data_IF_174294999510
#
_entry.id   IF_174294999510
#
_cell.length_a   1.000
_cell.length_b   1.000
_cell.length_c   1.000
_cell.angle_alpha   90.00
_cell.angle_beta   90.00
_cell.angle_gamma   90.00
#
_symmetry.space_group_name_H-M   'P 1'
#
loop_
_entity.id
_entity.type
_entity.pdbx_description
1 polymer ?
#
# COMPACT_ATOMS: atom_id res chain seq x y z
N UNK A 1 -19.71 -22.12 40.32
CA UNK A 1 -20.18 -20.90 39.41
C UNK A 1 -18.45 -20.54 38.82
N UNK A 2 -18.21 -19.64 40.09
CA UNK A 2 -17.00 -18.41 40.46
C UNK A 2 -15.78 -19.05 40.07
N UNK A 3 -15.41 -20.48 40.73
CA UNK A 3 -14.30 -21.46 40.01
C UNK A 3 -14.18 -21.90 38.50
N UNK A 4 -15.83 -22.25 38.36
CA UNK A 4 -15.78 -22.44 36.64
C UNK A 4 -15.34 -21.37 35.54
N UNK A 5 -15.77 -19.69 36.12
CA UNK A 5 -15.21 -18.88 35.50
C UNK A 5 -13.98 -18.53 35.28
N UNK A 6 -13.35 -18.27 36.73
CA UNK A 6 -12.19 -18.35 36.86
C UNK A 6 -11.23 -19.11 36.15
N UNK A 7 -11.34 -20.35 36.56
CA UNK A 7 -10.81 -21.11 35.19
C UNK A 7 -10.82 -21.55 33.57
N UNK A 8 -11.81 -20.71 32.95
CA UNK A 8 -12.44 -20.32 31.88
C UNK A 8 -11.58 -18.96 31.30
N UNK A 9 -11.57 -18.28 31.95
CA UNK A 9 -10.90 -17.44 32.20
C UNK A 9 -9.20 -17.05 32.14
N UNK A 10 -8.93 -18.11 32.88
CA UNK A 10 -7.35 -18.80 32.86
C UNK A 10 -6.87 -19.19 31.48
N UNK A 11 -7.77 -19.97 31.21
CA UNK A 11 -7.98 -20.90 29.60
C UNK A 11 -7.62 -20.09 28.74
N UNK A 12 -8.38 -18.73 28.68
CA UNK A 12 -8.22 -18.10 27.18
C UNK A 12 -7.36 -17.21 27.64
N UNK A 13 -6.59 -16.55 29.10
CA UNK A 13 -5.60 -15.59 29.22
C UNK A 13 -4.43 -16.85 28.59
N UNK A 14 -4.46 -17.94 28.67
CA UNK A 14 -3.01 -19.22 28.38
C UNK A 14 -3.11 -19.40 26.58
N UNK A 15 -4.37 -19.31 26.12
CA UNK A 15 -4.22 -19.62 25.11
C UNK A 15 -4.59 -18.36 24.14
N UNK A 16 -4.70 -17.04 24.53
CA UNK A 16 -3.82 -15.69 23.90
C UNK A 16 -2.55 -15.49 23.93
N UNK A 17 -2.02 -16.11 25.21
CA UNK A 17 -0.39 -15.87 25.39
C UNK A 17 0.18 -16.91 24.54
N UNK A 18 -0.25 -17.90 24.82
CA UNK A 18 0.65 -18.68 23.06
C UNK A 18 0.23 -19.00 21.81
N UNK A 19 -1.13 -18.14 21.18
CA UNK A 19 -0.85 -17.36 19.86
C UNK A 19 -0.03 -16.09 20.00
N UNK A 20 0.20 -15.79 21.22
CA UNK A 20 1.36 -14.53 20.93
C UNK A 20 2.68 -15.05 20.85
N UNK A 21 2.99 -16.01 21.04
CA UNK A 21 4.46 -16.24 21.25
C UNK A 21 4.59 -17.36 19.76
N UNK A 22 3.52 -18.40 19.66
CA UNK A 22 3.33 -18.50 18.37
C UNK A 22 3.56 -17.63 16.82
N UNK A 23 2.88 -16.41 16.81
CA UNK A 23 2.97 -15.81 16.27
C UNK A 23 4.53 -15.02 16.41
N UNK A 24 5.04 -14.78 17.44
CA UNK A 24 5.92 -13.96 17.53
C UNK A 24 7.59 -15.24 16.99
N UNK A 25 7.30 -16.22 17.38
CA UNK A 25 7.94 -17.31 16.85
C UNK A 25 8.07 -17.72 15.62
N UNK A 26 6.91 -17.81 14.91
CA UNK A 26 6.71 -17.61 13.29
C UNK A 26 7.11 -16.08 12.92
N UNK A 27 6.76 -15.44 13.41
CA UNK A 27 7.37 -13.97 12.62
C UNK A 27 9.38 -14.12 12.56
N UNK A 28 9.68 -14.31 13.86
CA UNK A 28 10.83 -15.11 13.70
C UNK A 28 11.56 -15.60 12.95
N UNK A 29 10.84 -16.63 12.90
CA UNK A 29 11.27 -17.42 11.91
C UNK A 29 11.71 -17.25 9.86
N UNK A 30 10.54 -16.48 9.93
CA UNK A 30 10.50 -15.80 8.85
C UNK A 30 11.21 -14.70 8.45
N UNK A 31 11.66 -14.07 9.69
CA UNK A 31 13.16 -13.08 9.63
C UNK A 31 14.51 -13.73 9.51
N UNK A 32 14.39 -14.76 10.08
CA UNK A 32 15.86 -15.73 9.88
C UNK A 32 15.69 -16.26 8.75
N UNK A 33 14.60 -16.94 8.37
CA UNK A 33 14.50 -17.36 6.75
C UNK A 33 15.03 -16.36 6.00
N UNK A 34 14.20 -15.26 5.59
CA UNK A 34 14.72 -14.38 4.90
C UNK A 34 16.16 -14.06 5.25
N UNK A 35 16.78 -14.21 5.66
CA UNK A 35 18.49 -13.85 6.30
C UNK A 35 19.40 -15.07 5.44
N UNK A 36 18.80 -15.89 5.04
CA UNK A 36 19.21 -17.27 3.97
C UNK A 36 18.99 -16.55 2.73
N UNK A 37 18.42 -15.39 2.64
CA UNK A 37 18.14 -14.59 1.05
C UNK A 37 18.82 -13.45 0.88
N UNK A 38 20.16 -12.77 1.42
CA UNK A 38 20.57 -11.99 1.94
C UNK A 38 20.58 -11.35 0.09
N UNK A 39 19.90 -11.29 -0.85
CA UNK A 39 19.61 -10.89 -2.20
C UNK A 39 18.34 -9.90 -1.72
N UNK A 40 17.21 -10.74 -1.33
CA UNK A 40 16.18 -9.63 -1.25
C UNK A 40 16.56 -9.05 -0.15
N UNK A 41 17.31 -9.07 1.16
CA UNK A 41 17.12 -8.66 1.98
C UNK A 41 17.92 -7.40 2.01
N UNK A 42 19.26 -7.29 1.34
CA UNK A 42 19.87 -5.86 1.05
C UNK A 42 19.24 -5.18 -0.62
N UNK A 43 18.21 -5.41 -1.02
CA UNK A 43 17.30 -4.75 -2.23
C UNK A 43 16.61 -4.01 -1.17
N UNK A 44 15.53 -4.65 -0.04
CA UNK A 44 15.11 -3.79 0.81
C UNK A 44 15.45 -2.97 1.66
N UNK A 45 16.79 -3.16 1.87
CA UNK A 45 17.36 -2.06 2.78
C UNK A 45 17.81 -0.65 1.64
N UNK A 46 18.08 -0.98 0.43
CA UNK A 46 18.66 0.11 -0.81
C UNK A 46 17.70 0.90 -0.77
N UNK A 47 16.37 0.21 -0.79
CA UNK A 47 14.94 1.12 -1.20
C UNK A 47 14.87 1.62 0.02
N UNK A 48 14.50 1.39 1.24
CA UNK A 48 14.64 2.05 2.63
C UNK A 48 15.38 2.93 2.63
N UNK A 49 16.80 2.91 2.51
CA UNK A 49 17.65 3.96 2.48
C UNK A 49 17.33 5.08 1.53
N UNK A 50 17.38 4.90 0.31
CA UNK A 50 17.07 5.87 -0.86
C UNK A 50 15.36 6.83 -0.71
N UNK A 51 14.56 5.81 -0.19
CA UNK A 51 13.30 6.28 -0.03
C UNK A 51 12.94 7.26 1.54
N UNK A 52 14.45 6.73 2.66
CA UNK A 52 14.49 7.71 3.19
C UNK A 52 15.18 9.13 3.18
N UNK A 53 16.03 9.32 2.34
CA UNK A 53 16.95 10.66 1.74
C UNK A 53 15.66 11.23 1.14
N UNK A 54 15.03 10.69 -0.55
CA UNK A 54 13.26 11.47 -0.51
C UNK A 54 12.68 11.82 -0.05
N UNK A 55 12.45 11.07 1.46
CA UNK A 55 11.13 12.32 2.56
C UNK A 55 12.11 13.43 3.24
N UNK A 56 13.50 13.40 3.49
CA UNK A 56 13.92 14.04 3.80
C UNK A 56 14.40 15.94 2.89
N UNK A 57 13.70 15.35 1.11
CA UNK A 57 13.91 16.65 0.63
C UNK A 57 11.79 16.93 0.44
N UNK A 58 10.97 16.24 1.09
CA UNK A 58 9.63 16.64 0.92
C UNK A 58 9.09 16.32 2.18
N UNK A 59 9.81 16.65 3.60
CA UNK A 59 9.40 15.87 4.95
C UNK A 59 7.91 16.20 5.51
N UNK A 60 7.57 17.72 4.67
CA UNK A 60 6.04 17.91 5.44
C UNK A 60 4.60 17.05 4.90
N UNK A 61 4.81 17.74 3.49
CA UNK A 61 3.61 17.47 2.59
C UNK A 61 4.24 15.99 1.93
N UNK A 62 5.21 15.43 1.79
CA UNK A 62 5.21 14.68 1.11
C UNK A 62 5.10 15.07 -0.82
N UNK A 63 5.79 14.32 -1.43
CA UNK A 63 5.10 14.29 -3.33
C UNK A 63 4.05 13.97 -3.65
N UNK A 64 3.03 13.94 -3.20
CA UNK A 64 1.68 13.00 -3.34
C UNK A 64 1.75 11.92 -2.99
N UNK A 65 0.04 11.33 -3.29
CA UNK A 65 0.06 9.72 -3.30
C UNK A 65 0.09 9.49 -4.96
N UNK A 66 0.98 8.31 -5.16
CA UNK A 66 1.35 7.38 -6.19
C UNK A 66 2.24 7.85 -6.63
N UNK A 67 2.95 8.80 -6.09
CA UNK A 67 4.64 9.65 -6.24
C UNK A 67 5.62 8.83 -6.09
N UNK A 68 5.13 7.81 -5.48
CA UNK A 68 6.58 6.73 -5.30
C UNK A 68 7.56 6.45 -5.99
N UNK A 69 7.25 5.65 -7.69
CA UNK A 69 7.54 5.12 -8.23
C UNK A 69 8.67 6.10 -8.62
N UNK A 70 8.42 7.37 -9.08
CA UNK A 70 9.01 8.08 -10.40
C UNK A 70 9.86 9.16 -9.57
N UNK A 71 9.26 9.21 -7.79
CA UNK A 71 10.62 10.04 -6.81
C UNK A 71 11.56 9.06 -6.87
N UNK A 72 11.41 7.70 -6.53
CA UNK A 72 12.43 6.28 -6.13
C UNK A 72 13.19 6.38 -7.20
N UNK A 73 12.66 6.38 -8.88
CA UNK A 73 13.78 6.51 -9.54
C UNK A 73 14.87 7.21 -9.81
N UNK A 74 14.46 8.66 -9.90
CA UNK A 74 15.29 9.68 -10.17
C UNK A 74 16.30 9.76 -8.55
N UNK A 75 15.73 9.42 -7.36
CA UNK A 75 16.54 9.49 -6.29
C UNK A 75 17.76 8.18 -6.13
N UNK A 76 16.91 6.92 -6.90
CA UNK A 76 18.20 6.32 -7.31
C UNK A 76 19.23 6.26 -8.09
N UNK A 77 18.78 7.25 -8.97
CA UNK A 77 19.59 7.51 -10.33
C UNK A 77 20.56 8.24 -9.41
N UNK A 78 20.35 9.89 -8.72
CA UNK A 78 21.44 9.97 -8.08
C UNK A 78 21.66 9.83 -7.02
N UNK A 79 21.72 9.04 -6.44
CA UNK A 79 22.49 7.43 -5.30
C UNK A 79 23.61 7.32 -6.09
N UNK A 80 23.33 6.70 -7.53
CA UNK A 80 24.27 5.87 -8.42
C UNK A 80 25.35 6.51 -8.62
N UNK A 81 24.76 7.67 -9.13
CA UNK A 81 26.25 8.86 -9.22
C UNK A 81 27.13 9.20 -8.41
N UNK A 82 26.87 8.94 -7.26
CA UNK A 82 27.34 9.19 -5.92
C UNK A 82 28.62 8.21 -5.72
N UNK A 83 29.64 7.92 -5.31
CA UNK A 83 30.78 7.17 -5.24
C UNK A 83 30.94 6.54 -4.22
N UNK A 84 29.43 6.67 -2.96
CA UNK A 84 29.07 5.88 -2.31
C UNK A 84 28.06 4.65 -2.23
N UNK A 85 27.66 4.47 -3.26
CA UNK A 85 27.37 3.66 -3.72
C UNK A 85 27.78 2.14 -4.16
N UNK A 86 27.83 1.39 -3.98
CA UNK A 86 28.02 -0.14 -4.02
C UNK A 86 28.45 -1.04 -5.26
N UNK A 87 29.00 -1.16 -5.71
CA UNK A 87 29.18 -2.39 -6.83
C UNK A 87 27.66 -3.47 -6.78
N UNK A 88 27.61 -4.30 -5.57
CA UNK A 88 26.68 -5.08 -5.45
C UNK A 88 25.29 -4.08 -5.31
N UNK A 89 25.05 -2.84 -4.91
CA UNK A 89 24.10 -2.22 -5.05
C UNK A 89 23.00 -1.67 -6.49
N UNK A 90 24.39 -1.51 -7.09
CA UNK A 90 24.04 -1.90 -8.69
C UNK A 90 23.38 -2.44 -9.53
N UNK A 91 24.36 -3.32 -9.18
CA UNK A 91 23.61 -5.48 -9.72
C UNK A 91 22.32 -5.51 -9.42
N UNK A 92 21.81 -5.17 -8.24
CA UNK A 92 21.17 -5.63 -7.33
C UNK A 92 19.69 -4.73 -7.44
N UNK A 93 19.76 -3.27 -8.14
CA UNK A 93 18.65 -2.29 -8.49
C UNK A 93 17.81 -2.80 -8.86
N UNK A 94 16.23 -2.34 -8.68
CA UNK A 94 15.54 -2.46 -9.31
C UNK A 94 14.57 -1.22 -9.50
N UNK A 95 13.72 -1.14 -10.39
CA UNK A 95 12.40 -0.12 -10.06
C UNK A 95 11.41 -0.73 -9.09
N UNK A 96 11.38 -0.48 -8.16
CA UNK A 96 10.18 -0.93 -7.20
C UNK A 96 8.90 -0.17 -7.27
N UNK A 97 7.77 -0.25 -7.47
CA UNK A 97 6.22 0.24 -7.56
C UNK A 97 6.22 0.47 -6.26
N UNK A 98 6.66 -0.01 -5.07
CA UNK A 98 6.20 0.15 -3.49
C UNK A 98 7.82 0.66 -2.62
N UNK A 99 7.72 1.22 -1.67
CA UNK A 99 8.70 0.90 -0.55
C UNK A 99 9.12 -0.54 0.19
N UNK A 100 7.47 -1.45 -0.09
CA UNK A 100 7.89 -2.37 0.80
C UNK A 100 8.07 -1.95 2.63
N UNK A 101 7.34 -0.66 2.85
CA UNK A 101 7.52 -0.32 4.09
C UNK A 101 6.36 0.70 4.11
N UNK A 102 5.30 0.61 4.47
CA UNK A 102 3.70 1.59 4.11
C UNK A 102 3.93 2.75 5.05
N UNK A 103 4.88 3.02 6.20
CA UNK A 103 5.61 3.93 7.26
C UNK A 103 6.16 5.09 6.72
N UNK A 104 7.19 4.20 5.54
CA UNK A 104 8.10 5.11 4.44
C UNK A 104 7.25 5.44 3.46
N UNK A 105 6.54 4.57 2.86
CA UNK A 105 5.40 5.03 1.42
C UNK A 105 4.45 6.31 1.83
N UNK A 106 3.88 6.12 3.23
CA UNK A 106 3.28 7.23 3.53
C UNK A 106 4.29 8.64 4.15
N UNK A 107 4.99 8.23 4.47
CA UNK A 107 6.07 9.14 4.84
C UNK A 107 6.60 10.06 3.86
N UNK A 108 6.59 9.44 2.95
CA UNK A 108 6.96 9.54 0.98
C UNK A 108 6.41 10.38 0.81
N UNK A 109 4.58 9.50 0.69
CA UNK A 109 3.94 10.22 -0.60
C UNK A 109 2.95 11.45 0.41
N UNK A 110 2.92 11.12 1.50
CA UNK A 110 1.84 12.44 2.44
C UNK A 110 2.52 13.32 3.60
N UNK A 111 4.03 13.08 3.50
CA UNK A 111 4.89 13.37 4.61
C UNK A 111 4.87 13.08 5.84
N UNK A 112 5.23 13.55 6.63
CA UNK A 112 5.54 13.59 8.28
C UNK A 112 4.13 13.54 8.38
N UNK A 113 3.48 14.48 7.69
CA UNK A 113 1.89 15.30 8.37
C UNK A 113 1.18 13.57 8.28
N UNK A 114 0.86 13.23 7.39
CA UNK A 114 -0.17 11.82 6.95
C UNK A 114 0.20 10.73 7.57
N UNK A 115 2.15 10.73 7.67
CA UNK A 115 2.77 9.91 8.19
C UNK A 115 2.11 9.83 10.16
N UNK A 116 2.04 11.04 11.17
CA UNK A 116 1.56 11.07 11.89
C UNK A 116 0.00 11.06 12.49
N UNK A 117 -0.90 10.89 11.27
CA UNK A 117 -1.92 10.69 11.36
C UNK A 117 -2.08 9.28 11.13
N UNK A 118 -1.63 8.65 10.16
CA UNK A 118 -1.97 7.32 10.16
C UNK A 118 -1.64 6.46 11.59
N UNK A 119 -0.11 7.05 12.37
CA UNK A 119 0.22 6.41 13.27
C UNK A 119 -0.84 6.27 14.61
N UNK A 120 -1.49 8.05 14.74
CA UNK A 120 -2.39 8.26 15.82
C UNK A 120 -3.82 7.09 15.37
N UNK A 121 -4.16 7.17 14.11
CA UNK A 121 -5.53 6.20 13.49
C UNK A 121 -5.73 5.16 14.41
N UNK A 122 -4.46 4.18 13.94
CA UNK A 122 -3.67 3.07 14.44
C UNK A 122 -4.06 2.78 16.06
N UNK A 123 -2.93 3.89 16.50
CA UNK A 123 -3.04 3.95 18.07
C UNK A 123 -4.93 4.50 19.03
N UNK A 124 -5.18 5.21 17.95
CA UNK A 124 -6.68 5.34 18.42
C UNK A 124 -7.61 4.31 18.46
N UNK A 125 -7.53 3.74 17.27
CA UNK A 125 -8.64 2.35 17.14
C UNK A 125 -7.72 0.72 18.14
N UNK A 126 -6.59 0.92 18.10
CA UNK A 126 -5.67 -0.14 19.01
C UNK A 126 -6.20 0.59 20.89
N UNK A 127 -6.33 1.51 21.25
CA UNK A 127 -6.55 1.95 22.54
C UNK A 127 -8.43 1.45 22.94
N UNK A 128 -9.12 2.24 21.73
CA UNK A 128 -10.23 2.06 22.03
C UNK A 128 -10.88 0.51 22.14
N UNK A 129 -10.46 0.02 21.29
CA UNK A 129 -10.10 -1.49 21.23
C UNK A 129 -9.71 -2.64 22.53
N UNK A 130 -8.58 -2.36 23.30
CA UNK A 130 -8.56 -2.48 24.47
C UNK A 130 -9.11 -2.02 25.38
N UNK A 131 -9.74 -0.47 25.74
CA UNK A 131 -11.03 -0.14 26.16
C UNK A 131 -12.21 -1.16 26.33
N UNK A 132 -12.74 -1.56 25.05
CA UNK A 132 -13.80 -1.79 24.62
C UNK A 132 -13.77 -3.38 24.58
N UNK A 133 -12.24 -3.77 25.21
CA UNK A 133 -12.08 -5.68 24.91
C UNK A 133 -12.60 -6.07 24.01
N UNK A 134 -12.42 -5.25 22.65
CA UNK A 134 -12.06 -6.56 21.53
C UNK A 134 -10.85 -6.72 20.87
N UNK A 135 -10.34 -7.60 22.00
CA UNK A 135 -8.96 -8.22 21.83
C UNK A 135 -8.72 -8.79 20.72
N UNK A 136 -9.68 -9.40 19.84
CA UNK A 136 -9.38 -9.74 18.37
C UNK A 136 -9.47 -8.99 17.50
N UNK A 137 -10.07 -8.20 17.36
CA UNK A 137 -10.09 -6.74 16.06
C UNK A 137 -8.51 -5.92 16.78
N UNK A 138 -8.41 -5.80 17.91
CA UNK A 138 -7.05 -4.83 17.98
C UNK A 138 -5.71 -5.91 17.68
N UNK A 139 -6.29 -7.17 18.21
CA UNK A 139 -4.84 -8.39 17.46
C UNK A 139 -4.72 -8.29 16.01
N UNK A 140 -5.70 -8.01 15.21
CA UNK A 140 -6.21 -7.81 14.41
C UNK A 140 -5.02 -6.63 13.25
N UNK A 141 -5.66 -5.19 14.07
CA UNK A 141 -5.01 -4.19 13.76
C UNK A 141 -3.50 -4.07 14.32
N UNK A 142 -3.33 -4.54 14.93
CA UNK A 142 -1.97 -4.52 15.22
C UNK A 142 -1.13 -5.50 14.49
N UNK A 143 -1.50 -6.61 14.21
CA UNK A 143 -1.09 -7.41 12.96
C UNK A 143 -0.75 -7.05 11.35
N UNK A 144 -1.64 -6.17 11.40
CA UNK A 144 -1.80 -5.57 9.93
C UNK A 144 -0.55 -4.23 10.23
N UNK A 145 -0.51 -3.64 11.36
CA UNK A 145 0.68 -2.39 11.07
C UNK A 145 2.22 -2.96 11.42
N UNK A 146 2.34 -4.35 11.87
CA UNK A 146 3.36 -5.20 11.61
C UNK A 146 3.60 -5.74 10.52
N UNK A 147 2.63 -6.35 9.59
CA UNK A 147 2.82 -6.56 8.10
C UNK A 147 3.17 -5.35 7.22
N UNK A 148 2.29 -4.05 7.68
CA UNK A 148 3.08 -3.29 7.09
C UNK A 148 4.23 -2.56 7.21
N UNK A 149 5.16 -2.86 8.09
CA UNK A 149 6.40 -2.89 8.20
C UNK A 149 7.38 -3.09 7.19
N UNK A 150 6.52 -4.48 6.67
CA UNK A 150 8.26 -5.43 5.97
C UNK A 150 7.53 -5.60 4.67
N UNK A 151 5.79 -4.89 4.26
CA UNK A 151 5.30 -4.84 3.18
C UNK A 151 4.64 -3.94 2.77
N UNK A 152 3.13 -4.16 2.06
CA UNK A 152 2.70 -3.04 1.35
C UNK A 152 0.93 -3.46 1.24
N UNK A 153 0.72 -4.08 2.57
CA UNK A 153 -0.63 -4.38 2.69
C UNK A 153 -2.07 -3.22 2.02
N UNK A 154 -1.03 -2.10 2.00
CA UNK A 154 -2.62 -0.82 2.14
C UNK A 154 -2.64 -0.57 0.57
N UNK A 155 -1.67 -0.91 -0.48
CA UNK A 155 -1.43 -0.93 -1.63
C UNK A 155 -2.66 -1.55 -2.38
N UNK A 156 -3.06 -2.51 -1.37
CA UNK A 156 -3.92 -3.73 -1.72
C UNK A 156 -5.57 -3.31 -1.02
N UNK A 157 -6.53 -3.03 -1.53
CA UNK A 157 -8.00 -2.71 -1.43
C UNK A 157 -8.68 -3.46 -0.33
N UNK A 158 -8.34 -4.31 -0.10
CA UNK A 158 -8.72 -5.83 0.65
C UNK A 158 -8.66 -5.23 1.77
N UNK A 159 -7.42 -4.92 1.73
CA UNK A 159 -6.53 -4.56 3.18
C UNK A 159 -6.90 -3.42 4.37
N UNK A 160 -7.25 -2.56 3.32
CA UNK A 160 -8.25 -1.37 3.49
C UNK A 160 -9.50 -1.54 3.95
N UNK A 161 -10.29 -2.64 3.41
CA UNK A 161 -11.80 -3.05 3.84
C UNK A 161 -11.10 -3.59 5.14
N UNK A 162 -10.68 -4.81 5.41
CA UNK A 162 -10.23 -5.25 6.44
C UNK A 162 -9.98 -4.26 7.35
N UNK A 163 -8.92 -3.16 7.60
CA UNK A 163 -8.43 -2.25 8.66
C UNK A 163 -9.70 -1.32 8.73
N UNK A 164 -10.63 -1.17 7.92
CA UNK A 164 -11.86 -0.19 8.24
C UNK A 164 -12.45 -0.25 9.34
N UNK A 165 -12.63 -2.30 8.66
CA UNK A 165 -13.59 -2.71 9.34
C UNK A 165 -13.34 -3.18 11.26
N UNK A 166 -11.96 -3.86 11.21
CA UNK A 166 -10.98 -4.06 12.50
C UNK A 166 -11.45 -2.75 13.73
N UNK A 167 -10.70 -1.45 12.94
CA UNK A 167 -11.49 -0.04 13.17
C UNK A 167 -12.39 -0.37 13.91
N UNK A 168 -13.56 -0.21 13.07
CA UNK A 168 -14.85 0.48 13.45
C UNK A 168 -15.74 -0.91 14.31
N UNK A 169 -15.39 -2.08 14.35
CA UNK A 169 -15.20 -3.08 15.63
C UNK A 169 -15.05 -2.37 17.02
N UNK A 170 -13.57 -1.77 17.03
CA UNK A 170 -12.62 -1.69 17.80
C UNK A 170 -13.44 -0.33 18.43
N UNK A 171 -13.77 1.10 17.82
CA UNK A 171 -14.56 1.88 18.65
C UNK A 171 -16.09 1.86 18.96
N UNK A 172 -16.81 0.97 18.28
CA UNK A 172 -17.80 0.51 18.84
C UNK A 172 -17.82 -0.01 20.55
N UNK A 173 -18.76 0.48 21.20
CA UNK A 173 -18.90 0.45 21.97
C UNK A 173 -20.48 -0.52 22.52
N UNK A 174 -20.54 -1.35 22.98
CA UNK A 174 -21.62 -2.83 22.72
C UNK A 174 -22.56 -2.10 23.56
N UNK A 175 -22.40 -1.94 24.79
CA UNK A 175 -22.65 -1.35 26.10
C UNK A 175 -23.20 -0.19 25.64
N UNK A 176 -23.90 0.80 25.39
CA UNK A 176 -23.60 2.15 25.26
C UNK A 176 -24.56 2.52 24.30
N UNK A 177 -24.90 1.51 23.40
CA UNK A 177 -24.92 2.15 21.72
C UNK A 177 -26.87 1.76 21.68
N UNK A 178 -27.51 0.91 22.64
CA UNK A 178 -29.14 0.29 21.94
C UNK A 178 -29.76 1.47 21.96
N UNK A 179 -29.69 2.57 22.66
CA UNK A 179 -31.00 3.79 22.31
C UNK A 179 -30.26 5.19 21.72
N UNK A 180 -29.03 5.19 21.52
CA UNK A 180 -29.11 6.68 20.31
C UNK A 180 -28.76 5.97 18.93
N UNK A 181 -28.15 4.99 18.80
CA UNK A 181 -27.64 4.85 17.67
C UNK A 181 -29.29 4.54 16.63
N UNK A 182 -30.61 4.20 17.11
CA UNK A 182 -31.57 3.75 16.33
C UNK A 182 -31.90 5.17 15.92
N UNK A 183 -31.94 6.18 16.16
CA UNK A 183 -32.06 7.31 15.28
C UNK A 183 -31.46 8.15 14.25
N UNK A 184 -29.74 7.71 14.84
CA UNK A 184 -28.70 8.71 13.68
C UNK A 184 -28.22 7.72 12.65
N UNK A 185 -28.36 6.01 12.49
CA UNK A 185 -28.00 5.25 11.91
C UNK A 185 -28.05 5.50 10.52
N UNK A 186 -29.63 5.37 9.80
CA UNK A 186 -30.28 5.24 8.78
C UNK A 186 -29.58 6.34 8.40
N UNK A 187 -29.37 7.75 9.09
CA UNK A 187 -28.66 8.99 8.12
C UNK A 187 -27.49 9.14 7.84
N UNK A 188 -26.49 8.54 8.69
CA UNK A 188 -25.20 8.00 8.38
C UNK A 188 -24.40 7.38 7.49
N UNK A 189 -25.25 6.42 7.59
CA UNK A 189 -25.65 5.03 6.21
C UNK A 189 -25.80 5.65 5.09
N UNK A 190 -27.29 6.57 4.93
CA UNK A 190 -27.56 6.82 3.92
C UNK A 190 -26.46 7.93 3.30
N UNK A 191 -26.15 9.27 4.01
CA UNK A 191 -25.17 10.01 3.91
C UNK A 191 -23.62 9.11 3.17
N UNK A 192 -23.02 7.73 3.89
CA UNK A 192 -21.91 7.11 3.58
C UNK A 192 -22.68 6.38 2.33
N UNK A 193 -23.49 5.73 1.83
CA UNK A 193 -24.03 5.41 1.08
C UNK A 193 -23.86 6.47 -0.53
N UNK A 194 -24.29 7.49 -0.59
CA UNK A 194 -24.57 8.82 -1.66
C UNK A 194 -22.77 9.34 -1.78
N UNK A 195 -22.12 9.08 -0.61
CA UNK A 195 -20.70 9.56 -0.86
C UNK A 195 -20.08 8.32 -1.42
N UNK A 196 -20.20 7.17 -1.41
CA UNK A 196 -19.84 5.85 -1.97
C UNK A 196 -19.87 5.89 -3.47
N UNK A 197 -21.62 6.25 -3.46
CA UNK A 197 -21.99 5.97 -5.45
C UNK A 197 -21.03 7.42 -6.08
N UNK A 198 -20.50 8.45 -5.47
CA UNK A 198 -20.45 9.70 -5.87
C UNK A 198 -18.39 9.34 -6.50
N UNK A 199 -17.93 8.52 -5.32
CA UNK A 199 -16.83 8.35 -5.57
C UNK A 199 -16.84 7.54 -6.66
N UNK A 200 -17.64 6.29 -6.70
CA UNK A 200 -17.81 5.24 -7.78
C UNK A 200 -17.80 5.70 -9.36
N UNK A 201 -18.90 6.89 -9.11
CA UNK A 201 -18.92 7.46 -10.43
C UNK A 201 -18.13 8.36 -10.99
N UNK A 202 -16.88 9.06 -9.95
CA UNK A 202 -16.14 9.55 -10.55
C UNK A 202 -15.00 8.56 -10.85
N UNK A 203 -14.48 7.30 -10.41
CA UNK A 203 -13.91 6.49 -11.08
C UNK A 203 -14.10 6.18 -12.56
N UNK A 204 -15.17 6.15 -12.81
CA UNK A 204 -16.09 5.45 -13.85
C UNK A 204 -14.58 5.80 -15.41
N UNK A 205 -14.50 6.91 -15.65
CA UNK A 205 -13.64 7.35 -16.44
C UNK A 205 -12.22 6.46 -16.05
N UNK A 206 -11.49 6.24 -15.12
CA UNK A 206 -10.47 5.84 -14.75
C UNK A 206 -10.49 4.54 -15.07
N UNK A 207 -11.52 3.85 -14.87
CA UNK A 207 -11.83 2.20 -14.50
C UNK A 207 -12.06 1.91 -15.98
N UNK A 208 -12.89 2.74 -17.33
CA UNK A 208 -12.76 2.61 -18.60
C UNK A 208 -11.16 2.60 -18.90
N UNK A 209 -10.95 3.81 -18.69
CA UNK A 209 -9.03 4.12 -19.24
C UNK A 209 -7.92 2.20 -19.01
N UNK A 210 -8.34 2.48 -17.68
CA UNK A 210 -7.29 1.16 -17.13
C UNK A 210 -7.89 -0.41 -18.12
N UNK A 211 -9.28 -0.67 -18.51
CA UNK A 211 -10.10 -1.60 -19.12
C UNK A 211 -9.36 -1.80 -20.47
N UNK A 212 -9.01 -0.64 -20.84
CA UNK A 212 -8.93 -0.03 -22.56
C UNK A 212 -7.39 -0.71 -22.39
N UNK A 213 -6.63 -0.32 -21.40
CA UNK A 213 -5.02 -0.40 -21.58
C UNK A 213 -5.34 -2.10 -21.47
N UNK A 214 -5.77 -2.59 -20.34
CA UNK A 214 -5.43 -3.95 -20.73
C UNK A 214 -5.66 -4.62 -21.61
N UNK A 215 -6.45 -3.90 -22.69
CA UNK A 215 -6.84 -4.79 -23.79
C UNK A 215 -5.70 -4.53 -24.58
N UNK A 216 -5.02 -3.37 -24.65
CA UNK A 216 -4.18 -3.11 -25.46
C UNK A 216 -2.96 -3.64 -25.21
N UNK A 217 -2.37 -4.00 -23.90
CA UNK A 217 -1.74 -5.17 -23.73
C UNK A 217 -1.57 -6.76 -24.17
N UNK A 218 -3.27 -7.21 -24.21
CA UNK A 218 -3.18 -8.22 -24.90
C UNK A 218 -3.28 -8.13 -26.47
N UNK A 219 -3.13 -6.79 -27.17
CA UNK A 219 -2.66 -6.92 -28.69
C UNK A 219 -0.97 -6.76 -28.21
N UNK A 220 -0.56 -6.15 -27.74
CA UNK A 220 1.01 -5.70 -27.21
C UNK A 220 1.50 -6.91 -27.29
N UNK A 221 1.00 -8.16 -26.49
CA UNK A 221 1.59 -9.59 -26.16
C UNK A 221 1.45 -10.25 -27.57
N UNK A 222 0.65 -10.26 -28.22
CA UNK A 222 0.07 -10.38 -29.23
C UNK A 222 0.79 -9.61 -30.74
N UNK A 223 1.79 -9.12 -30.32
CA UNK A 223 2.78 -8.51 -31.57
C UNK A 223 1.75 -7.58 -32.57
N UNK A 224 0.53 -6.80 -32.09
CA UNK A 224 -0.12 -6.61 -33.46
C UNK A 224 0.06 -5.20 -32.92
N UNK A 225 1.34 -4.42 -33.07
CA UNK A 225 1.84 -2.88 -33.18
C UNK A 225 1.39 -1.78 -33.58
N UNK A 226 1.09 -2.41 -34.64
CA UNK A 226 0.36 -1.39 -35.60
C UNK A 226 -1.11 -1.02 -34.91
N UNK A 227 -2.01 -1.93 -34.64
CA UNK A 227 -3.47 -1.57 -33.85
C UNK A 227 -3.30 -0.90 -32.59
N UNK A 228 -2.14 -1.43 -31.74
CA UNK A 228 -1.92 -1.10 -30.46
C UNK A 228 -1.28 0.40 -30.39
N UNK A 229 -0.49 0.89 -31.77
CA UNK A 229 0.20 2.34 -31.49
C UNK A 229 -0.80 3.26 -31.41
N UNK A 230 -1.71 3.14 -32.27
CA UNK A 230 -2.72 4.73 -32.43
C UNK A 230 -3.22 4.60 -31.01
N UNK A 231 -4.07 3.05 -30.42
CA UNK A 231 -4.62 3.61 -29.05
C UNK A 231 -4.03 3.48 -27.85
N UNK A 232 -2.78 3.75 -27.72
CA UNK A 232 -1.80 4.18 -26.90
C UNK A 232 -1.80 5.31 -26.42
N UNK A 233 -1.92 6.20 -28.14
CA UNK A 233 -1.65 7.70 -28.12
C UNK A 233 -3.37 8.45 -27.57
N UNK A 234 -4.39 7.70 -27.66
CA UNK A 234 -5.19 7.59 -27.11
C UNK A 234 -5.46 7.92 -25.63
N UNK A 235 -4.57 7.37 -25.11
CA UNK A 235 -4.86 7.06 -23.77
C UNK A 235 -3.51 7.59 -23.17
N UNK A 236 -2.89 8.34 -23.64
CA UNK A 236 -1.36 9.49 -23.31
C UNK A 236 -1.88 10.09 -21.82
N UNK A 237 -2.94 11.02 -22.01
CA UNK A 237 -3.40 12.12 -21.24
C UNK A 237 -3.61 11.24 -19.79
N UNK A 238 -4.49 10.16 -19.75
CA UNK A 238 -4.67 9.84 -18.71
C UNK A 238 -3.74 8.87 -18.00
N UNK A 239 -2.61 8.33 -18.52
CA UNK A 239 -1.96 6.94 -18.22
C UNK A 239 -0.15 7.60 -18.86
N UNK A 240 -0.32 8.94 -18.51
CA UNK A 240 1.51 9.32 -18.86
C UNK A 240 2.46 9.06 -17.79
N UNK A 241 1.79 9.22 -16.71
CA UNK A 241 1.91 8.81 -15.27
C UNK A 241 2.51 7.44 -14.91
N UNK A 242 2.32 6.01 -16.17
CA UNK A 242 2.62 5.05 -15.74
C UNK A 242 3.69 4.49 -16.61
N UNK A 243 4.69 4.33 -15.84
CA UNK A 243 5.61 4.12 -16.72
C UNK A 243 6.25 2.96 -17.48
N UNK A 244 5.15 1.88 -16.93
CA UNK A 244 4.41 0.70 -18.06
C UNK A 244 3.75 1.07 -18.77
N UNK A 245 3.13 1.67 -18.59
CA UNK A 245 2.34 2.00 -20.25
C UNK A 245 2.81 2.91 -21.03
N UNK A 246 4.21 4.00 -20.98
CA UNK A 246 4.82 4.66 -21.34
C UNK A 246 5.69 3.68 -22.21
N UNK A 247 6.12 2.34 -21.25
CA UNK A 247 7.28 1.67 -21.94
C UNK A 247 7.13 1.05 -23.47
N UNK A 248 5.81 0.32 -23.42
CA UNK A 248 5.00 -0.54 -23.85
C UNK A 248 4.41 0.42 -25.34
N UNK A 249 3.49 1.74 -24.98
CA UNK A 249 3.57 2.40 -25.98
C UNK A 249 4.54 2.79 -27.05
N UNK A 250 5.85 3.52 -26.29
CA UNK A 250 7.22 3.64 -27.10
C UNK A 250 7.59 2.63 -27.71
N UNK A 251 7.42 1.26 -26.89
CA UNK A 251 7.72 0.03 -27.69
C UNK A 251 7.01 -0.41 -29.00
N UNK A 252 5.86 -0.32 -28.86
CA UNK A 252 4.46 0.04 -30.32
C UNK A 252 5.12 0.45 -31.30
N UNK A 253 5.49 2.17 -30.81
CA UNK A 253 6.00 3.15 -32.36
C UNK A 253 7.14 2.89 -32.77
N UNK A 254 8.42 2.45 -31.81
CA UNK A 254 9.69 1.89 -32.72
C UNK A 254 9.28 0.60 -33.31
N UNK A 255 8.67 -0.35 -33.27
CA UNK A 255 8.28 -1.70 -33.73
C UNK A 255 7.53 -1.04 -35.08
N UNK A 256 6.74 -0.31 -35.09
CA UNK A 256 6.22 0.22 -36.41
C UNK A 256 6.88 1.30 -36.79
N UNK A 257 7.78 1.44 -36.67
CA UNK A 257 8.98 2.39 -37.21
C UNK A 257 8.90 4.17 -36.91
N UNK A 258 8.04 4.87 -36.20
CA UNK A 258 7.85 5.95 -35.54
C UNK A 258 8.73 6.31 -33.94
N UNK A 259 10.11 5.97 -35.00
CA UNK A 259 10.91 6.51 -33.51
C UNK A 259 11.10 7.98 -32.86
N UNK A 260 10.56 8.71 -33.92
CA UNK A 260 10.19 10.07 -33.16
C UNK A 260 9.92 9.96 -32.07
N UNK A 261 8.61 9.36 -32.71
CA UNK A 261 7.45 9.30 -31.18
C UNK A 261 7.48 8.49 -30.24
N UNK A 262 8.38 7.38 -30.24
CA UNK A 262 8.95 6.56 -29.07
C UNK A 262 9.80 7.21 -28.35
N UNK A 263 10.71 7.64 -28.75
CA UNK A 263 11.77 8.68 -28.20
C UNK A 263 11.08 9.94 -27.13
N UNK A 264 10.53 10.63 -27.86
CA UNK A 264 8.82 11.49 -26.94
C UNK A 264 8.47 11.08 -25.82
N UNK A 265 7.69 9.10 -25.66
CA UNK A 265 7.23 9.08 -25.07
C UNK A 265 7.89 8.48 -23.96
N UNK A 266 9.44 8.31 -23.69
CA UNK A 266 10.52 8.14 -22.70
C UNK A 266 11.10 9.32 -22.52
N UNK A 267 11.17 10.47 -22.86
CA UNK A 267 11.71 11.22 -22.35
C UNK A 267 10.78 12.00 -21.21
#
# INVERSE_FOLDING_TARGET
WKQTKEAIQKHIQLFAISSIILFVAITAVILVGNIQKAQAGDRRLLIWNITTQAIMEHPVTGIGIGGFPATYAKEQSAYFETDTASSKEKQTATCPQYAYNEYLQIGLELGITGLLFFIFWLAFSLYYGIRHRQIGASGGILALGIFALYSYPLQLPTYWVLLLFLTAICVTNPKHNKQRAQRSIPYISAIAAILTCILFYGQKDTYYTYREWKTLQELYHNQEYEQAASRYAGLFVQLYHRTDFLYEGAECFYKTGQHDIAIKWLD
#
